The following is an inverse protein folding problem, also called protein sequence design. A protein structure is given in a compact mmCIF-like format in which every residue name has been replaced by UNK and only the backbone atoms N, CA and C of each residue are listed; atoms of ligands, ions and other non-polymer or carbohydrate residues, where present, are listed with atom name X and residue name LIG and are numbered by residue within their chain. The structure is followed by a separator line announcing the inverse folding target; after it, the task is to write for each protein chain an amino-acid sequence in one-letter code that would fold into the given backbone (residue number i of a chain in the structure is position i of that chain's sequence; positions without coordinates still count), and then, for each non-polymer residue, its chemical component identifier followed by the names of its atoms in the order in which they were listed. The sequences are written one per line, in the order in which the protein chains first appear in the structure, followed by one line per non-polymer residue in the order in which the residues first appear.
data_IF_411392218680
#
_entry.id   IF_411392218680
#
_cell.length_a   1.000
_cell.length_b   1.000
_cell.length_c   1.000
_cell.angle_alpha   90.00
_cell.angle_beta   90.00
_cell.angle_gamma   90.00
#
_symmetry.space_group_name_H-M   'P 1'
#
loop_
_entity.id
_entity.type
_entity.pdbx_description
1 polymer ?
#
# COMPACT_ATOMS: atom_id res chain seq x y z
N UNK A 1 29.51 -58.97 -60.31
CA UNK A 1 28.42 -59.25 -59.17
C UNK A 1 28.33 -57.70 -58.42
N UNK A 2 27.28 -57.06 -58.21
CA UNK A 2 26.63 -55.86 -58.08
C UNK A 2 25.95 -56.20 -56.68
N UNK A 3 26.18 -55.40 -55.57
CA UNK A 3 25.96 -54.96 -54.64
C UNK A 3 25.28 -53.71 -54.25
N UNK A 4 24.03 -53.49 -53.70
CA UNK A 4 23.44 -52.18 -53.85
C UNK A 4 23.37 -51.90 -52.58
N UNK A 5 23.82 -51.15 -51.89
CA UNK A 5 23.74 -50.80 -50.72
C UNK A 5 22.56 -49.30 -50.62
N UNK A 6 21.56 -49.62 -50.13
CA UNK A 6 20.48 -48.57 -49.71
C UNK A 6 20.41 -48.57 -48.46
N UNK A 7 21.32 -47.18 -47.89
CA UNK A 7 21.30 -46.62 -46.38
C UNK A 7 20.04 -45.36 -47.02
N UNK A 8 19.17 -45.66 -45.78
CA UNK A 8 17.97 -45.28 -45.36
C UNK A 8 17.87 -43.83 -44.92
N UNK A 9 17.20 -42.65 -45.42
CA UNK A 9 17.35 -40.82 -45.32
C UNK A 9 16.53 -40.96 -44.01
N UNK A 10 17.12 -40.57 -42.79
CA UNK A 10 16.31 -41.03 -41.41
C UNK A 10 15.73 -39.21 -41.15
N UNK A 11 14.31 -38.72 -41.09
CA UNK A 11 14.32 -37.49 -41.17
C UNK A 11 14.02 -37.36 -39.49
N UNK A 12 14.78 -36.39 -38.77
CA UNK A 12 14.60 -36.51 -37.45
C UNK A 12 14.27 -35.08 -37.37
N UNK A 13 12.76 -35.19 -36.62
CA UNK A 13 11.90 -34.21 -36.65
C UNK A 13 12.08 -32.81 -35.47
N UNK A 14 12.31 -31.79 -36.18
CA UNK A 14 12.36 -30.51 -35.29
C UNK A 14 11.46 -30.22 -34.79
N UNK A 15 11.04 -30.43 -33.14
CA UNK A 15 10.87 -30.21 -31.90
C UNK A 15 10.86 -29.32 -32.32
N UNK A 16 9.61 -28.02 -32.26
CA UNK A 16 9.45 -26.81 -31.93
C UNK A 16 8.92 -26.82 -30.68
N UNK A 17 9.89 -26.95 -29.49
CA UNK A 17 9.93 -26.67 -28.45
C UNK A 17 8.72 -25.17 -28.66
N UNK A 18 7.76 -24.63 -28.17
CA UNK A 18 7.46 -23.41 -28.07
C UNK A 18 7.44 -22.88 -26.54
N UNK A 19 8.59 -22.76 -26.35
CA UNK A 19 8.89 -21.68 -24.80
C UNK A 19 7.25 -21.01 -24.90
N UNK A 20 6.57 -21.21 -23.94
CA UNK A 20 5.66 -20.40 -23.66
C UNK A 20 6.28 -19.38 -22.58
N UNK A 21 6.41 -18.15 -22.95
CA UNK A 21 6.97 -16.95 -22.12
C UNK A 21 6.57 -17.30 -20.84
N UNK A 22 6.64 -17.58 -19.98
CA UNK A 22 5.99 -17.31 -18.68
C UNK A 22 5.37 -15.54 -18.55
N UNK A 23 4.76 -15.66 -18.12
CA UNK A 23 4.07 -13.81 -17.93
C UNK A 23 4.69 -13.57 -16.74
N UNK A 24 6.10 -12.92 -16.58
CA UNK A 24 7.00 -12.99 -15.59
C UNK A 24 6.41 -11.58 -14.31
N UNK A 25 5.37 -11.22 -15.14
CA UNK A 25 4.44 -9.90 -14.21
C UNK A 25 2.97 -10.19 -14.51
N UNK A 26 2.58 -9.79 -13.35
CA UNK A 26 1.01 -9.34 -13.82
C UNK A 26 0.93 -7.92 -13.31
N UNK A 27 -0.80 -7.67 -13.91
CA UNK A 27 -0.83 -5.65 -13.17
C UNK A 27 -1.11 -5.90 -12.20
N UNK A 28 -0.92 -4.80 -11.38
CA UNK A 28 -0.87 -4.19 -10.46
C UNK A 28 -2.37 -3.49 -10.31
N UNK A 29 -2.85 -4.25 -9.38
CA UNK A 29 -4.23 -4.18 -9.16
C UNK A 29 -4.79 -4.52 -7.36
N UNK A 30 -6.29 -3.95 -7.40
CA UNK A 30 -7.01 -4.39 -6.52
C UNK A 30 -6.62 -6.04 -6.20
N UNK A 31 -6.75 -6.90 -7.49
CA UNK A 31 -6.86 -7.90 -7.71
C UNK A 31 -5.55 -8.83 -7.18
N UNK A 32 -4.33 -8.14 -7.34
CA UNK A 32 -3.24 -8.57 -7.24
C UNK A 32 -2.79 -9.13 -5.43
N UNK A 33 -2.13 -10.11 -5.62
CA UNK A 33 -1.65 -10.86 -4.30
C UNK A 33 -0.70 -10.39 -4.21
N UNK A 34 -0.31 -9.68 -3.06
CA UNK A 34 1.59 -10.18 -2.64
C UNK A 34 1.93 -11.51 -2.02
N UNK A 35 3.29 -11.64 -2.16
CA UNK A 35 3.72 -12.65 -1.57
C UNK A 35 3.22 -12.53 0.04
N UNK A 36 3.01 -13.34 0.87
CA UNK A 36 3.30 -12.99 2.10
C UNK A 36 4.04 -13.37 3.13
N UNK A 37 4.62 -12.91 3.88
CA UNK A 37 5.67 -12.27 4.63
C UNK A 37 5.90 -11.03 4.85
N UNK A 38 7.52 -10.59 5.85
CA UNK A 38 7.46 -9.56 6.43
C UNK A 38 8.56 -8.91 5.12
N UNK A 39 8.75 -7.78 4.83
CA UNK A 39 9.20 -6.85 3.78
C UNK A 39 10.56 -5.83 4.81
N UNK A 40 11.48 -5.79 4.36
CA UNK A 40 12.63 -4.68 5.29
C UNK A 40 12.68 -3.65 4.50
N UNK A 41 12.65 -3.51 3.29
CA UNK A 41 12.45 -2.86 2.18
C UNK A 41 11.35 -2.44 1.16
N UNK A 42 11.17 -1.24 0.72
CA UNK A 42 9.87 -1.23 -0.53
C UNK A 42 10.03 -1.85 -1.76
N UNK A 43 11.93 -1.87 -2.17
CA UNK A 43 12.56 -2.58 -3.24
C UNK A 43 11.99 -4.21 -2.81
N UNK A 44 12.09 -4.90 -1.91
CA UNK A 44 11.24 -6.08 -1.61
C UNK A 44 9.95 -6.46 -2.16
N UNK A 45 9.17 -5.29 -1.67
CA UNK A 45 7.63 -5.14 -2.08
C UNK A 45 7.88 -5.10 -3.32
N UNK A 46 8.26 -4.13 -3.82
CA UNK A 46 8.49 -4.17 -5.44
C UNK A 46 8.74 -5.57 -6.40
N UNK A 47 9.83 -5.76 -5.92
CA UNK A 47 10.05 -7.57 -6.48
C UNK A 47 8.61 -8.24 -6.04
N UNK A 48 7.96 -8.19 -5.21
CA UNK A 48 7.29 -9.29 -4.29
C UNK A 48 7.96 -10.35 -3.67
N UNK A 49 8.73 -9.99 -3.48
CA UNK A 49 9.70 -10.55 -2.67
C UNK A 49 10.01 -10.62 -1.37
N UNK A 50 9.35 -10.97 -0.17
CA UNK A 50 9.54 -10.40 1.15
C UNK A 50 11.21 -11.26 1.49
N UNK A 51 11.52 -10.48 2.69
CA UNK A 51 12.67 -10.76 3.32
C UNK A 51 12.23 -12.08 3.83
N UNK A 52 11.63 -11.94 5.25
CA UNK A 52 10.92 -13.19 5.61
C UNK A 52 9.87 -14.02 5.43
N UNK A 53 9.48 -14.94 5.27
CA UNK A 53 7.91 -15.54 5.04
C UNK A 53 7.80 -15.65 6.82
N UNK A 54 6.34 -15.73 6.80
CA UNK A 54 5.74 -15.89 7.84
C UNK A 54 5.98 -17.15 8.98
N UNK A 55 6.40 -18.31 7.97
CA UNK A 55 7.12 -18.99 9.11
C UNK A 55 8.51 -19.17 9.45
N UNK A 56 9.33 -18.01 9.29
CA UNK A 56 10.65 -17.67 10.05
C UNK A 56 10.21 -16.68 11.12
N UNK A 57 8.87 -16.38 11.22
CA UNK A 57 9.16 -15.14 12.41
C UNK A 57 8.20 -15.41 12.79
N UNK A 58 8.13 -15.18 14.74
CA UNK A 58 7.39 -15.20 15.52
C UNK A 58 7.21 -13.47 15.90
N UNK A 59 5.70 -13.92 15.91
CA UNK A 59 5.25 -11.97 15.76
C UNK A 59 3.60 -12.36 16.84
N UNK A 60 3.52 -10.98 17.34
CA UNK A 60 2.55 -10.54 17.94
C UNK A 60 1.60 -9.42 16.90
N UNK A 61 0.96 -10.09 15.97
CA UNK A 61 0.20 -9.02 14.85
C UNK A 61 -1.36 -9.23 15.05
N UNK A 62 -2.30 -8.33 15.44
CA UNK A 62 -3.52 -8.20 15.44
C UNK A 62 -3.72 -7.29 13.95
N UNK A 63 -4.44 -7.90 13.33
CA UNK A 63 -5.11 -7.13 12.01
C UNK A 63 -6.92 -6.88 11.67
N UNK A 64 -7.16 -5.46 11.27
CA UNK A 64 -8.34 -5.34 10.79
C UNK A 64 -8.40 -5.14 9.23
N UNK A 65 -8.81 -5.98 8.55
CA UNK A 65 -8.92 -6.21 7.28
C UNK A 65 -9.15 -5.45 6.56
N UNK A 66 -11.09 -5.47 7.22
CA UNK A 66 -12.03 -4.25 6.46
C UNK A 66 -11.71 -2.34 6.62
N UNK A 67 -10.95 -2.33 7.89
CA UNK A 67 -10.23 -0.85 8.44
C UNK A 67 -8.58 -0.44 7.47
N UNK A 68 -8.36 -1.58 6.95
CA UNK A 68 -7.32 -1.90 6.52
C UNK A 68 -5.55 -1.32 7.88
N UNK A 69 -5.73 -1.62 8.81
CA UNK A 69 -5.01 -1.56 9.80
C UNK A 69 -4.81 -2.42 10.50
N UNK A 70 -3.22 -2.55 11.25
CA UNK A 70 -2.84 -3.55 11.74
C UNK A 70 -1.66 -2.94 12.67
N UNK A 71 -2.00 -3.70 14.21
CA UNK A 71 -0.95 -3.33 15.00
C UNK A 71 0.23 -4.67 15.78
N UNK A 72 1.14 -4.33 15.73
CA UNK A 72 2.49 -5.43 16.00
C UNK A 72 2.93 -5.16 17.29
N UNK A 73 2.64 -5.90 18.78
CA UNK A 73 3.56 -5.16 19.74
C UNK A 73 5.39 -6.28 19.12
N UNK A 74 5.42 -6.91 18.40
CA UNK A 74 6.81 -7.33 18.27
C UNK A 74 6.47 -8.27 16.90
N UNK A 75 7.42 -8.02 15.91
CA UNK A 75 7.56 -8.81 14.84
C UNK A 75 9.74 -9.70 14.68
N UNK A 76 9.46 -10.67 15.16
CA UNK A 76 10.84 -11.12 15.23
C UNK A 76 11.08 -12.08 14.40
N UNK A 77 12.89 -12.87 14.09
CA UNK A 77 12.81 -14.46 13.94
C UNK A 77 12.91 -15.20 14.32
N UNK A 78 11.84 -15.90 14.24
CA UNK A 78 12.36 -17.94 14.94
C UNK A 78 13.78 -17.72 15.17
N UNK A 79 14.05 -18.27 16.71
CA UNK A 79 15.13 -18.59 16.82
C UNK A 79 16.77 -17.58 17.43
N UNK A 80 15.36 -16.60 17.50
CA UNK A 80 16.68 -14.95 18.44
C UNK A 80 17.48 -14.30 17.52
N UNK A 81 17.21 -14.03 16.41
CA UNK A 81 18.37 -13.13 15.37
C UNK A 81 17.71 -11.49 16.04
N UNK A 82 18.56 -10.69 16.01
CA UNK A 82 17.85 -9.80 15.75
C UNK A 82 17.29 -9.13 14.21
N UNK A 83 16.03 -8.70 14.30
CA UNK A 83 15.99 -7.89 13.34
C UNK A 83 16.22 -6.06 13.99
N UNK A 84 16.73 -5.31 13.22
CA UNK A 84 16.68 -4.51 13.77
C UNK A 84 15.54 -3.60 13.64
N UNK A 85 15.54 -2.83 14.99
CA UNK A 85 14.14 -2.02 15.83
C UNK A 85 13.26 -1.22 14.55
N UNK A 86 13.54 -0.96 13.32
CA UNK A 86 13.69 0.16 12.56
C UNK A 86 13.75 -0.44 10.96
N UNK A 87 13.85 -2.05 11.20
CA UNK A 87 13.96 -2.64 9.55
C UNK A 87 12.78 -3.30 8.86
N UNK A 88 11.56 -2.62 9.70
CA UNK A 88 11.05 -3.73 9.06
C UNK A 88 9.93 -2.28 8.55
N UNK A 89 9.66 -2.54 6.72
CA UNK A 89 8.95 -1.35 5.81
C UNK A 89 7.88 -1.74 5.97
N UNK A 90 7.70 -3.05 5.84
CA UNK A 90 5.92 -3.41 6.08
C UNK A 90 6.15 -5.35 6.64
N UNK A 91 4.65 -5.54 5.88
CA UNK A 91 4.38 -6.97 5.28
C UNK A 91 3.25 -6.70 4.43
N UNK A 92 3.18 -8.29 4.37
CA UNK A 92 1.99 -8.52 3.26
C UNK A 92 1.01 -9.96 4.33
N UNK A 93 -0.13 -9.99 4.03
CA UNK A 93 -1.59 -10.62 4.97
C UNK A 93 -2.53 -10.83 3.50
N UNK A 94 -2.31 -11.67 3.52
CA UNK A 94 -3.48 -12.76 3.06
C UNK A 94 -3.52 -11.85 1.10
N UNK A 95 -1.88 -11.83 0.79
CA UNK A 95 -1.58 -10.85 -0.05
C UNK A 95 -2.03 -9.13 0.18
N UNK A 96 -2.46 -8.98 0.90
CA UNK A 96 -2.54 -7.46 1.41
C UNK A 96 -1.72 -7.18 1.83
N UNK A 97 -0.67 -6.18 1.28
CA UNK A 97 0.16 -5.29 1.77
C UNK A 97 0.14 -4.01 2.45
N UNK A 98 1.10 -4.01 4.05
CA UNK A 98 0.78 -3.02 4.74
C UNK A 98 2.06 -2.26 5.17
N UNK A 99 1.55 -1.00 5.03
CA UNK A 99 2.98 -0.14 5.35
C UNK A 99 3.33 0.38 6.72
N UNK A 100 4.71 0.17 7.46
CA UNK A 100 4.84 0.61 9.04
C UNK A 100 4.27 1.91 8.56
N UNK A 101 3.86 2.56 9.60
CA UNK A 101 3.31 4.02 9.99
C UNK A 101 4.62 4.49 10.92
N UNK A 102 4.50 5.78 10.90
CA UNK A 102 5.56 6.55 11.75
C UNK A 102 4.97 6.05 13.30
N UNK A 103 6.34 6.26 14.10
CA UNK A 103 6.25 6.03 15.74
C UNK A 103 5.19 7.01 16.29
N UNK A 104 4.90 8.02 15.95
CA UNK A 104 3.85 8.79 16.43
C UNK A 104 2.70 8.91 16.82
N UNK A 105 2.42 7.34 15.64
CA UNK A 105 1.18 7.03 15.43
C UNK A 105 0.56 5.92 16.48
N UNK A 106 1.84 5.29 17.04
CA UNK A 106 2.00 3.94 17.73
C UNK A 106 1.45 4.00 19.33
N UNK A 107 0.36 3.33 19.07
CA UNK A 107 -0.20 2.71 20.54
C UNK A 107 1.01 2.47 21.72
N UNK A 108 0.97 2.61 22.87
CA UNK A 108 1.89 1.67 23.95
C UNK A 108 2.76 1.04 23.20
N UNK A 109 3.50 1.66 22.13
CA UNK A 109 5.24 1.01 21.79
C UNK A 109 4.31 0.01 20.78
N UNK A 110 3.10 -0.15 20.44
CA UNK A 110 3.35 -0.77 19.19
C UNK A 110 3.31 -0.56 17.97
N UNK A 111 3.65 -1.27 17.02
CA UNK A 111 4.31 -0.88 15.79
C UNK A 111 2.69 -0.72 15.12
N UNK A 112 2.41 0.46 14.27
CA UNK A 112 1.21 0.55 13.92
C UNK A 112 1.30 0.64 12.20
N UNK A 113 0.79 -0.55 11.38
CA UNK A 113 0.41 -0.13 10.17
C UNK A 113 -0.78 0.13 9.23
N UNK A 114 -0.61 0.37 8.25
CA UNK A 114 -1.70 0.81 6.97
C UNK A 114 -1.80 -0.12 5.60
N UNK A 115 -2.92 -0.71 5.33
CA UNK A 115 -2.84 -1.47 4.37
C UNK A 115 -3.10 -0.76 2.97
N UNK A 116 -2.59 -1.12 1.77
CA UNK A 116 -2.43 -0.07 0.74
C UNK A 116 -3.92 -0.75 0.23
N UNK A 117 -4.84 0.54 -0.26
CA UNK A 117 -6.58 0.13 -0.37
C UNK A 117 -6.49 0.21 -1.77
N UNK A 118 -5.56 0.82 -2.52
CA UNK A 118 -5.46 1.01 -4.05
C UNK A 118 -4.10 0.76 -4.10
N UNK A 119 -4.04 -0.10 -5.20
CA UNK A 119 -2.49 -1.15 -5.57
C UNK A 119 -2.32 -0.67 -7.04
N UNK A 120 -1.75 0.48 -7.61
CA UNK A 120 -1.62 0.88 -8.87
C UNK A 120 -0.22 1.61 -8.88
N UNK A 121 -0.36 2.12 -9.99
CA UNK A 121 1.09 3.07 -9.98
C UNK A 121 1.26 4.11 -9.42
N UNK A 122 -0.26 4.45 -8.24
CA UNK A 122 -0.16 5.56 -7.14
C UNK A 122 -1.01 4.53 -6.41
N UNK A 123 -0.05 3.98 -5.27
CA UNK A 123 -0.94 3.08 -4.24
C UNK A 123 -1.78 3.95 -3.22
N UNK A 124 -2.90 3.91 -2.37
CA UNK A 124 -3.04 5.08 -1.46
C UNK A 124 -3.79 3.84 -0.23
N UNK A 125 -3.54 4.46 0.70
CA UNK A 125 -3.50 3.96 1.80
C UNK A 125 -4.09 5.22 2.95
N UNK A 126 -5.19 4.68 4.06
CA UNK A 126 -5.26 6.19 5.19
C UNK A 126 -4.69 5.47 6.40
N UNK A 127 -4.80 5.77 7.73
CA UNK A 127 -5.15 5.20 9.36
C UNK A 127 -5.79 6.65 9.73
N UNK A 128 -6.10 6.23 10.71
CA UNK A 128 -6.94 6.86 11.83
C UNK A 128 -5.53 8.08 12.79
N UNK A 129 -5.65 9.28 12.86
CA UNK A 129 -4.57 10.14 14.19
C UNK A 129 -5.51 10.67 15.15
N UNK A 130 -4.97 10.83 16.02
CA UNK A 130 -5.45 11.44 17.56
C UNK A 130 -4.89 12.89 17.20
N UNK A 131 -5.64 13.83 17.21
CA UNK A 131 -5.32 15.13 17.22
C UNK A 131 -5.83 15.90 18.34
N UNK A 132 -5.23 17.09 18.93
CA UNK A 132 -6.05 17.62 20.14
C UNK A 132 -6.48 18.97 19.46
N UNK A 133 -7.35 18.91 19.04
CA UNK A 133 -8.07 20.77 18.96
C UNK A 133 -8.48 21.68 20.27
N UNK A 134 -8.01 22.64 20.14
CA UNK A 134 -8.73 23.81 21.53
C UNK A 134 -10.47 23.62 21.02
N UNK A 135 -11.00 23.59 21.46
CA UNK A 135 -12.20 23.68 21.50
C UNK A 135 -13.28 24.44 22.62
N UNK A 136 -13.69 25.65 22.17
CA UNK A 136 -14.44 26.47 23.05
C UNK A 136 -15.29 25.47 23.23
N UNK A 137 -16.05 25.50 25.21
CA UNK A 137 -16.91 25.21 25.56
C UNK A 137 -17.30 25.94 26.74
N UNK A 138 -18.67 26.15 26.60
CA UNK A 138 -19.23 27.09 27.80
C UNK A 138 -19.77 26.56 29.00
N UNK A 139 -19.28 26.97 29.97
CA UNK A 139 -20.07 26.71 31.66
C UNK A 139 -21.62 27.61 31.46
N UNK A 140 -22.74 27.13 31.76
CA UNK A 140 -24.02 27.32 31.90
C UNK A 140 -24.59 27.07 33.24
N UNK A 141 -25.79 28.26 33.28
CA UNK A 141 -26.15 28.20 34.50
C UNK A 141 -27.06 27.37 34.92
N UNK A 142 -27.59 26.29 35.76
CA UNK A 142 -28.22 25.18 36.38
C UNK A 142 -29.63 25.82 36.25
N UNK A 143 -29.76 27.30 36.63
CA UNK A 143 -31.37 27.21 36.63
C UNK A 143 -31.84 28.25 35.69
N UNK A 144 -31.23 28.63 34.86
CA UNK A 144 -31.62 29.47 33.53
C UNK A 144 -31.32 28.64 32.40
N UNK A 145 -30.02 28.03 32.36
CA UNK A 145 -29.68 27.39 30.75
C UNK A 145 -28.73 28.24 30.08
N UNK A 146 -28.12 29.69 30.41
CA UNK A 146 -27.95 30.73 29.77
C UNK A 146 -26.35 30.23 30.48
N UNK A 147 -25.15 30.42 28.92
CA UNK A 147 -24.09 30.18 29.26
C UNK A 147 -23.37 31.40 29.83
N UNK A 148 -22.70 31.51 31.18
CA UNK A 148 -22.15 32.69 31.76
C UNK A 148 -20.40 32.48 32.02
N UNK A 149 -19.77 31.74 31.37
CA UNK A 149 -18.67 31.38 31.22
C UNK A 149 -18.18 30.75 30.02
N UNK A 150 -17.20 31.09 29.13
CA UNK A 150 -16.43 30.21 28.41
C UNK A 150 -15.12 29.74 28.76
N UNK A 151 -14.64 29.47 28.22
CA UNK A 151 -13.26 28.63 27.94
C UNK A 151 -12.91 27.67 26.73
N UNK A 152 -11.36 27.60 26.69
CA UNK A 152 -10.85 26.74 25.81
C UNK A 152 -10.23 25.41 26.23
N UNK A 153 -10.42 24.54 25.80
CA UNK A 153 -9.94 22.98 26.51
C UNK A 153 -9.64 21.93 25.33
N UNK A 154 -8.77 21.55 25.71
CA UNK A 154 -7.73 20.22 24.78
C UNK A 154 -8.83 19.40 24.66
N UNK A 155 -9.09 18.89 23.39
CA UNK A 155 -10.46 17.94 23.00
C UNK A 155 -9.52 16.75 22.08
N UNK A 156 -9.66 15.74 21.94
CA UNK A 156 -9.05 14.81 21.51
C UNK A 156 -9.67 14.49 20.40
N UNK A 157 -9.63 14.07 18.84
CA UNK A 157 -10.08 14.16 17.92
C UNK A 157 -9.60 13.35 17.21
N UNK A 158 -10.55 11.81 16.32
CA UNK A 158 -10.03 10.86 15.49
C UNK A 158 -9.85 11.66 14.34
N UNK A 159 -9.09 11.46 13.90
CA UNK A 159 -8.84 12.45 12.45
C UNK A 159 -8.37 11.46 11.15
N UNK A 160 -8.59 11.33 10.13
CA UNK A 160 -8.24 10.30 8.92
C UNK A 160 -7.35 10.81 8.22
N UNK A 161 -5.98 10.12 8.52
CA UNK A 161 -5.24 10.76 7.26
C UNK A 161 -4.91 10.01 6.23
N UNK A 162 -5.10 10.72 5.08
CA UNK A 162 -4.86 9.58 3.81
C UNK A 162 -3.53 9.97 2.87
N UNK A 163 -2.94 9.45 2.14
CA UNK A 163 -1.42 9.09 1.50
C UNK A 163 -1.51 8.44 0.17
N UNK A 164 -0.74 8.96 -0.58
CA UNK A 164 -0.66 7.72 -1.73
C UNK A 164 1.14 7.96 -1.17
N UNK A 165 1.12 6.65 -2.25
CA UNK A 165 2.78 6.44 -2.75
C UNK A 165 2.92 5.43 -4.04
N UNK A 166 3.86 6.60 -4.28
CA UNK A 166 3.68 6.19 -5.97
C UNK A 166 5.12 5.00 -5.85
N UNK A 167 4.52 4.00 -6.66
CA UNK A 167 4.61 2.35 -6.62
C UNK A 167 6.49 2.35 -7.35
N UNK A 168 6.57 3.27 -8.37
CA UNK A 168 8.11 2.54 -8.80
C UNK A 168 9.23 3.11 -7.87
N UNK A 169 8.96 4.42 -6.62
CA UNK A 169 10.25 4.70 -6.26
C UNK A 169 9.78 5.15 -5.17
N UNK A 170 8.72 4.39 -4.35
CA UNK A 170 8.54 4.44 -2.74
C UNK A 170 7.81 5.34 -2.01
N UNK A 171 8.14 6.83 -2.85
CA UNK A 171 7.79 8.12 -2.44
C UNK A 171 6.45 8.10 -1.68
N UNK A 172 6.27 8.84 -0.52
CA UNK A 172 5.02 9.15 0.14
C UNK A 172 4.51 10.35 0.42
N UNK A 173 3.27 10.57 -0.29
CA UNK A 173 2.81 12.02 0.59
C UNK A 173 1.59 12.30 0.85
N UNK A 174 1.27 13.50 1.65
CA UNK A 174 -0.54 12.99 1.77
C UNK A 174 -0.99 13.36 0.85
N UNK A 175 -2.20 12.68 0.87
CA UNK A 175 -3.11 12.84 -0.20
C UNK A 175 -3.77 14.22 -0.36
N UNK A 176 -3.93 14.69 -1.49
CA UNK A 176 -4.17 16.16 -1.82
C UNK A 176 -4.32 16.74 -3.11
N UNK A 177 -4.63 17.78 -3.34
CA UNK A 177 -4.64 17.99 -4.85
C UNK A 177 -3.49 18.37 -5.49
N UNK A 178 -2.57 19.20 -4.87
CA UNK A 178 -1.36 19.56 -5.06
C UNK A 178 -0.41 18.37 -5.28
N UNK A 179 0.16 17.29 -4.57
CA UNK A 179 0.76 16.23 -4.27
C UNK A 179 0.44 15.31 -5.41
N UNK A 180 -0.99 15.15 -5.74
CA UNK A 180 -1.46 14.18 -6.51
C UNK A 180 -1.58 15.22 -8.55
N UNK A 181 -1.37 16.22 -8.41
CA UNK A 181 -0.81 16.90 -9.64
C UNK A 181 0.22 16.90 -9.66
N UNK A 182 1.16 16.92 -9.11
CA UNK A 182 2.46 16.83 -9.32
C UNK A 182 2.89 15.34 -9.74
N UNK A 183 2.18 14.12 -9.62
CA UNK A 183 2.35 12.81 -10.00
C UNK A 183 1.07 12.09 -11.21
N UNK A 184 0.62 13.09 -12.05
CA UNK A 184 -0.11 12.65 -13.12
C UNK A 184 0.35 13.66 -13.84
N UNK A 185 1.24 14.33 -14.34
CA UNK A 185 1.86 15.28 -15.04
C UNK A 185 1.91 14.44 -16.54
N UNK A 186 1.95 13.54 -16.61
CA UNK A 186 2.23 12.16 -17.85
C UNK A 186 0.83 11.93 -18.00
N UNK A 187 -0.52 12.22 -17.37
CA UNK A 187 -2.13 12.03 -18.26
C UNK A 187 -2.62 13.79 -17.96
N UNK A 188 -2.27 14.03 -19.45
CA UNK A 188 -2.60 15.81 -19.46
C UNK A 188 -4.37 16.05 -19.23
N UNK A 189 -5.04 15.12 -19.65
CA UNK A 189 -6.81 15.51 -19.77
C UNK A 189 -6.77 14.84 -18.08
N UNK A 190 -6.36 13.86 -17.66
CA UNK A 190 -6.63 14.16 -16.57
C UNK A 190 -5.75 15.04 -15.03
N UNK A 191 -5.13 15.65 -15.36
CA UNK A 191 -4.41 16.82 -14.64
C UNK A 191 -5.41 18.22 -14.68
N UNK A 192 -5.62 18.21 -15.79
CA UNK A 192 -6.45 19.36 -16.29
C UNK A 192 -7.81 19.20 -15.67
N UNK A 193 -8.16 18.07 -15.23
CA UNK A 193 -9.71 17.83 -14.36
C UNK A 193 -9.48 18.31 -13.02
N UNK A 194 -8.03 17.46 -12.72
CA UNK A 194 -8.02 17.76 -11.53
C UNK A 194 -7.85 19.26 -10.86
N UNK A 195 -7.40 19.83 -11.89
CA UNK A 195 -6.56 21.22 -11.47
C UNK A 195 -8.54 22.40 -11.61
N UNK A 196 -9.11 22.14 -12.45
CA UNK A 196 -10.11 22.93 -12.63
C UNK A 196 -11.63 22.61 -11.58
N UNK A 197 -11.10 21.44 -10.65
CA UNK A 197 -12.08 20.56 -10.01
C UNK A 197 -12.18 21.64 -8.67
N UNK A 198 -13.31 22.06 -8.27
CA UNK A 198 -13.91 22.76 -7.04
C UNK A 198 -13.72 22.07 -5.68
N UNK A 199 -13.00 23.39 -4.89
CA UNK A 199 -12.68 22.89 -4.01
C UNK A 199 -13.61 21.93 -2.74
N UNK A 200 -14.71 22.09 -3.25
CA UNK A 200 -16.18 21.43 -2.29
C UNK A 200 -16.05 20.35 -2.43
N UNK A 201 -15.89 19.86 -3.74
CA UNK A 201 -16.06 18.48 -4.19
C UNK A 201 -14.64 17.93 -4.39
N UNK A 202 -13.48 18.53 -4.14
CA UNK A 202 -12.02 17.79 -4.20
C UNK A 202 -12.04 16.58 -3.63
N UNK A 203 -12.51 16.12 -1.92
CA UNK A 203 -12.12 15.48 -1.30
C UNK A 203 -12.61 13.85 -2.03
N UNK A 204 -14.28 14.17 -2.20
CA UNK A 204 -14.63 12.48 -2.67
C UNK A 204 -14.05 12.59 -4.34
N UNK A 205 -14.04 13.68 -5.50
CA UNK A 205 -13.38 13.28 -6.79
C UNK A 205 -12.69 13.45 -6.97
N UNK A 206 -11.43 13.94 -6.07
CA UNK A 206 -10.11 13.48 -6.35
C UNK A 206 -9.85 11.92 -5.99
N UNK A 207 -10.26 11.02 -5.16
CA UNK A 207 -10.31 9.58 -5.01
C UNK A 207 -10.64 8.89 -6.45
N UNK A 208 -11.73 9.76 -6.71
CA UNK A 208 -12.13 9.28 -8.18
C UNK A 208 -10.82 9.28 -9.54
N UNK A 209 -10.14 10.25 -8.95
CA UNK A 209 -9.30 10.54 -10.54
C UNK A 209 -8.31 9.99 -10.12
N UNK A 210 -7.56 9.11 -8.65
CA UNK A 210 -6.36 8.28 -8.29
C UNK A 210 -7.05 6.99 -9.24
N UNK A 211 -8.17 6.77 -8.95
CA UNK A 211 -8.80 5.31 -9.75
C UNK A 211 -8.57 5.49 -11.30
N UNK A 212 -8.61 6.46 -11.64
CA UNK A 212 -8.69 6.65 -13.29
C UNK A 212 -7.39 6.97 -13.81
N UNK A 213 -6.52 6.90 -12.94
CA UNK A 213 -5.57 7.22 -12.92
C UNK A 213 -4.55 6.23 -13.35
N UNK A 214 -4.60 5.59 -12.55
CA UNK A 214 -4.26 4.02 -12.40
C UNK A 214 -4.79 2.95 -12.87
N UNK A 215 -6.39 3.11 -13.94
CA UNK A 215 -6.73 2.74 -14.84
C UNK A 215 -6.04 2.81 -16.45
N UNK A 216 -5.53 4.01 -16.39
CA UNK A 216 -4.83 4.38 -17.72
C UNK A 216 -3.72 4.19 -17.68
N UNK A 217 -2.79 4.07 -16.54
CA UNK A 217 -1.56 4.41 -16.45
C UNK A 217 -0.87 3.04 -15.21
N UNK A 218 -1.12 1.32 -16.42
CA UNK A 218 -0.62 0.76 -15.09
C UNK A 218 0.48 0.47 -14.59
N UNK A 219 0.54 -0.38 -13.73
CA UNK A 219 1.83 -0.53 -13.47
C UNK A 219 1.96 -2.21 -13.33
N UNK A 220 3.38 -3.42 -13.36
CA UNK A 220 3.21 -4.42 -13.65
C UNK A 220 4.70 -4.63 -12.40
N UNK A 221 4.04 -5.81 -11.81
CA UNK A 221 4.58 -6.77 -10.57
C UNK A 221 5.05 -8.23 -10.62
N UNK A 222 6.26 -8.21 -10.39
CA UNK A 222 6.88 -9.29 -10.58
C UNK A 222 6.07 -10.79 -10.20
N UNK A 223 5.22 -11.80 -10.83
CA UNK A 223 4.59 -13.05 -10.29
C UNK A 223 5.62 -14.07 -9.76
N UNK A 224 5.71 -14.35 -8.82
CA UNK A 224 6.58 -15.80 -7.62
C UNK A 224 6.24 -16.60 -7.35
N UNK A 225 6.32 -17.63 -8.54
CA UNK A 225 5.40 -19.22 -8.29
C UNK A 225 5.42 -19.70 -6.76
#
# INVERSE_FOLDING_TARGET
MMKIKSHICLPLLFAAVTLAAQTDSSLLDKGFRFQDGVYLSFDELRRNEPALSWNEVDAQLVSNMQAFSAQAAYIRRKGGGALPADSIWGFSLNGLPFVRLPDTVSVAGAMAFAGLRVRGRICYFTYEAEETQMVEIAAYNPLTGKPFRKGVVPREKAVTKEYIMHFENGAVLPFGREAFQAWIEDDPQLWRTVVELPEAEAAEKLYKCLLIYDDRNQAFVPVND
#
